data_IF_213140274882
#
_entry.id   IF_213140274882
#
_cell.length_a   1.000
_cell.length_b   1.000
_cell.length_c   1.000
_cell.angle_alpha   90.00
_cell.angle_beta   90.00
_cell.angle_gamma   90.00
#
_symmetry.space_group_name_H-M   'P 1'
#
loop_
_entity.id
_entity.type
_entity.pdbx_description
1 polymer ?
#
# COMPACT_ATOMS: atom_id res chain seq x y z
N UNK A 1 -19.36 54.44 8.41
CA UNK A 1 -19.62 54.52 9.79
C UNK A 1 -20.93 53.31 10.02
N UNK A 2 -21.08 52.46 10.67
CA UNK A 2 -21.37 51.54 11.37
C UNK A 2 -21.00 50.32 11.54
N UNK A 3 -19.97 50.08 12.69
CA UNK A 3 -20.40 49.24 14.13
C UNK A 3 -20.40 48.09 13.98
N UNK A 4 -19.63 47.81 14.77
CA UNK A 4 -19.28 46.34 15.00
C UNK A 4 -20.38 45.74 16.32
N UNK A 5 -20.96 44.93 16.21
CA UNK A 5 -21.43 43.97 17.47
C UNK A 5 -20.56 42.36 16.99
N UNK A 6 -19.72 42.77 18.12
CA UNK A 6 -18.62 41.15 18.85
C UNK A 6 -19.53 40.43 19.92
N UNK A 7 -19.87 39.37 19.14
CA UNK A 7 -20.54 38.56 20.05
C UNK A 7 -19.60 37.72 20.83
N UNK A 8 -19.64 37.80 21.78
CA UNK A 8 -18.82 36.53 22.70
C UNK A 8 -18.85 35.55 22.79
N UNK A 9 -17.88 34.52 22.78
CA UNK A 9 -18.30 33.18 22.44
C UNK A 9 -17.41 32.37 23.78
N UNK A 10 -18.65 32.31 24.77
CA UNK A 10 -18.49 31.79 26.34
C UNK A 10 -17.93 29.77 25.64
N UNK A 11 -16.47 30.16 25.96
CA UNK A 11 -15.30 29.04 25.73
C UNK A 11 -16.23 27.84 27.15
N UNK A 12 -16.56 26.98 26.77
CA UNK A 12 -16.53 25.72 27.85
C UNK A 12 -15.47 25.38 27.56
N UNK A 13 -15.27 24.87 29.10
CA UNK A 13 -14.07 23.76 29.09
C UNK A 13 -14.61 22.34 29.08
N UNK A 14 -13.73 21.40 28.71
CA UNK A 14 -13.99 20.31 28.82
C UNK A 14 -13.90 19.75 30.46
N UNK A 15 -14.93 19.25 30.81
CA UNK A 15 -14.21 18.05 32.06
C UNK A 15 -13.80 16.89 31.55
N UNK A 16 -12.46 16.86 32.56
CA UNK A 16 -11.65 15.95 32.79
C UNK A 16 -12.58 14.36 33.11
N UNK A 17 -12.32 13.64 32.29
CA UNK A 17 -12.90 12.19 32.77
C UNK A 17 -12.26 11.68 33.71
N UNK A 18 -12.56 10.76 34.60
CA UNK A 18 -11.51 10.28 35.38
C UNK A 18 -10.95 8.94 34.89
N UNK A 19 -9.49 8.65 35.58
CA UNK A 19 -8.50 7.68 35.52
C UNK A 19 -8.96 6.11 36.03
N UNK A 20 -8.76 5.46 35.68
CA UNK A 20 -8.96 4.11 36.30
C UNK A 20 -7.76 3.47 36.72
N UNK A 21 -7.44 3.77 38.07
CA UNK A 21 -6.79 2.87 38.72
C UNK A 21 -7.03 1.51 38.27
N UNK A 22 -6.29 0.54 37.59
CA UNK A 22 -6.30 -0.98 37.58
C UNK A 22 -5.74 -1.43 39.22
N UNK A 23 -6.10 -2.25 39.63
CA UNK A 23 -5.51 -3.11 41.00
C UNK A 23 -4.48 -3.60 41.08
N UNK A 24 -3.57 -3.37 42.09
CA UNK A 24 -2.55 -4.18 42.09
C UNK A 24 -2.72 -5.55 42.81
N UNK A 25 -2.10 -6.87 41.98
CA UNK A 25 -2.52 -8.15 42.72
C UNK A 25 -1.17 -9.14 42.28
N UNK A 26 -0.43 -9.43 43.31
CA UNK A 26 -0.20 -9.87 44.32
C UNK A 26 -1.06 -11.28 44.34
N UNK A 27 0.24 -12.01 43.96
CA UNK A 27 0.62 -13.24 44.14
C UNK A 27 2.11 -13.80 43.01
N UNK A 28 3.08 -14.17 43.49
CA UNK A 28 3.58 -15.23 44.58
C UNK A 28 4.92 -15.10 45.35
N UNK A 29 4.29 -15.09 46.69
CA UNK A 29 4.98 -15.56 48.00
C UNK A 29 4.73 -16.92 47.99
N UNK A 30 5.18 -18.13 48.12
CA UNK A 30 5.92 -19.25 48.66
C UNK A 30 6.46 -20.36 47.93
N UNK A 31 6.91 -21.13 48.54
CA UNK A 31 8.52 -22.33 48.10
C UNK A 31 9.31 -21.37 48.15
N UNK A 32 10.62 -22.05 49.03
CA UNK A 32 10.56 -23.11 49.77
C UNK A 32 11.65 -23.36 50.60
N UNK A 33 11.43 -23.22 52.07
CA UNK A 33 12.57 -23.59 53.18
C UNK A 33 12.42 -24.56 52.85
N UNK A 34 14.07 -25.07 52.61
CA UNK A 34 14.82 -26.15 52.86
C UNK A 34 15.55 -25.82 53.69
N UNK A 35 15.56 -26.54 55.04
CA UNK A 35 16.96 -26.51 55.88
C UNK A 35 18.32 -26.86 55.67
N UNK A 36 19.59 -26.26 55.95
CA UNK A 36 20.37 -26.74 55.68
C UNK A 36 21.34 -27.23 56.99
N UNK A 37 21.89 -28.19 56.99
CA UNK A 37 22.08 -28.51 58.09
C UNK A 37 24.16 -28.21 58.12
N UNK A 38 24.22 -27.74 59.18
CA UNK A 38 25.69 -27.27 59.48
C UNK A 38 26.53 -28.42 59.55
N UNK A 39 27.15 -29.00 58.27
CA UNK A 39 28.28 -29.70 58.07
C UNK A 39 29.53 -28.76 58.92
N UNK A 40 29.99 -29.30 59.92
CA UNK A 40 31.40 -29.26 60.51
C UNK A 40 32.82 -29.61 59.93
N UNK A 41 33.73 -29.09 59.56
CA UNK A 41 34.87 -29.82 59.48
C UNK A 41 35.44 -29.68 57.72
N UNK A 42 36.19 -28.39 57.59
CA UNK A 42 37.67 -28.78 56.90
C UNK A 42 37.98 -26.64 56.64
N UNK A 43 38.17 -26.55 57.87
CA UNK A 43 39.38 -25.84 57.94
C UNK A 43 40.84 -25.17 57.55
N UNK A 44 41.49 -26.33 57.29
CA UNK A 44 42.88 -26.61 57.18
C UNK A 44 43.37 -26.43 55.81
N UNK A 45 42.65 -25.74 54.80
CA UNK A 45 43.05 -25.93 53.17
C UNK A 45 42.51 -24.63 52.33
N UNK A 46 41.79 -23.71 53.33
CA UNK A 46 41.46 -22.50 52.71
C UNK A 46 42.50 -21.55 53.48
N UNK A 47 43.79 -21.79 53.02
CA UNK A 47 44.65 -20.39 53.16
C UNK A 47 45.31 -20.32 51.91
N UNK A 48 46.04 -21.26 51.36
CA UNK A 48 46.71 -20.84 49.93
C UNK A 48 45.48 -20.74 48.43
N UNK A 49 44.29 -20.80 48.89
CA UNK A 49 43.41 -20.12 47.59
C UNK A 49 43.13 -18.41 47.52
N UNK A 50 43.48 -18.30 48.51
CA UNK A 50 43.11 -16.76 49.17
C UNK A 50 44.26 -15.60 48.15
N UNK A 51 45.43 -16.32 47.32
CA UNK A 51 46.02 -15.41 46.59
C UNK A 51 45.87 -14.98 45.14
N UNK A 52 45.18 -15.84 44.98
CA UNK A 52 44.62 -15.76 43.42
C UNK A 52 43.38 -14.65 43.18
N UNK A 53 42.49 -14.85 44.08
CA UNK A 53 41.24 -13.92 44.05
C UNK A 53 41.41 -12.56 44.10
N UNK A 54 42.82 -11.95 44.80
CA UNK A 54 42.47 -11.24 44.54
C UNK A 54 43.20 -10.23 43.58
N UNK A 55 43.94 -10.85 42.66
CA UNK A 55 44.40 -11.00 41.36
C UNK A 55 43.29 -10.62 39.84
N UNK A 56 42.18 -11.48 40.68
CA UNK A 56 41.01 -11.22 39.57
C UNK A 56 39.73 -10.41 40.37
N UNK A 57 40.04 -9.89 41.57
CA UNK A 57 39.03 -8.32 41.90
C UNK A 57 39.66 -6.99 41.10
N UNK A 58 39.06 -7.49 40.23
CA UNK A 58 39.16 -6.01 38.92
C UNK A 58 39.00 -5.86 38.03
N UNK A 59 39.37 -7.84 37.24
CA UNK A 59 38.61 -7.84 36.04
C UNK A 59 37.12 -8.04 35.22
N UNK A 60 36.56 -8.42 36.45
CA UNK A 60 35.12 -8.45 35.81
C UNK A 60 34.84 -7.33 34.87
N UNK A 61 34.75 -5.85 34.73
CA UNK A 61 34.94 -5.14 34.26
C UNK A 61 35.11 -5.44 32.97
N UNK A 62 36.59 -6.24 32.73
CA UNK A 62 37.07 -6.16 31.35
C UNK A 62 36.50 -7.07 31.06
N UNK A 63 35.96 -8.55 31.22
CA UNK A 63 35.53 -9.56 30.45
C UNK A 63 33.82 -8.58 30.41
N UNK A 64 33.29 -8.06 31.33
CA UNK A 64 32.21 -7.31 30.71
C UNK A 64 32.21 -6.29 29.81
N UNK A 65 33.13 -5.46 29.31
CA UNK A 65 33.69 -4.55 27.97
C UNK A 65 33.85 -5.81 27.03
N UNK A 66 34.87 -6.66 26.79
CA UNK A 66 34.82 -7.27 25.69
C UNK A 66 33.73 -8.36 25.53
N UNK A 67 32.98 -8.80 26.39
CA UNK A 67 31.82 -9.45 25.98
C UNK A 67 30.61 -8.68 25.16
N UNK A 68 30.14 -7.33 25.82
CA UNK A 68 29.53 -6.29 25.52
C UNK A 68 30.49 -6.09 23.81
N UNK A 69 31.47 -5.68 24.20
CA UNK A 69 32.25 -5.59 22.50
C UNK A 69 31.92 -6.57 21.08
N UNK A 70 32.13 -7.86 22.08
CA UNK A 70 32.15 -9.17 21.14
C UNK A 70 30.82 -8.86 20.40
N UNK A 71 29.59 -9.21 21.35
CA UNK A 71 28.17 -9.33 20.93
C UNK A 71 27.71 -7.90 20.19
N UNK A 72 28.10 -6.81 20.46
CA UNK A 72 28.54 -6.07 19.49
C UNK A 72 28.62 -5.99 17.96
N UNK A 73 29.98 -6.47 18.21
CA UNK A 73 30.05 -6.90 16.67
C UNK A 73 29.76 -8.00 16.14
N UNK A 74 29.08 -9.01 16.50
CA UNK A 74 28.58 -10.22 16.09
C UNK A 74 26.93 -9.14 15.67
N UNK A 75 26.47 -8.86 16.39
CA UNK A 75 25.26 -8.45 16.07
C UNK A 75 25.65 -6.98 14.71
N UNK A 76 26.53 -6.51 14.28
CA UNK A 76 27.25 -5.25 13.51
C UNK A 76 27.79 -5.94 12.24
N UNK A 77 28.20 -7.34 11.97
CA UNK A 77 28.27 -8.50 11.18
C UNK A 77 26.86 -8.47 9.88
N UNK A 78 26.91 -7.75 9.06
CA UNK A 78 25.38 -8.57 7.79
C UNK A 78 25.31 -9.76 7.83
N UNK A 79 24.19 -10.25 8.14
CA UNK A 79 23.59 -11.86 7.95
C UNK A 79 22.94 -12.05 6.61
N UNK A 80 23.29 -13.27 6.07
CA UNK A 80 22.40 -13.22 5.07
C UNK A 80 20.85 -13.23 5.16
N UNK A 81 20.10 -12.35 5.08
CA UNK A 81 18.86 -12.56 5.39
C UNK A 81 17.80 -12.22 4.22
N UNK A 82 17.00 -12.86 3.72
CA UNK A 82 16.22 -12.94 2.54
C UNK A 82 15.34 -11.80 2.40
N UNK A 83 15.15 -11.45 1.11
CA UNK A 83 14.39 -9.90 0.73
C UNK A 83 12.74 -10.16 0.76
N UNK A 84 12.08 -9.99 2.04
CA UNK A 84 10.87 -10.27 2.51
C UNK A 84 10.15 -9.05 1.93
N UNK A 85 10.73 -8.34 2.75
CA UNK A 85 9.68 -7.37 3.13
C UNK A 85 9.92 -5.78 2.44
N UNK A 86 8.85 -5.40 1.01
CA UNK A 86 8.80 -4.35 0.01
C UNK A 86 8.91 -3.19 0.68
N UNK A 87 9.35 -2.03 0.72
CA UNK A 87 9.12 -0.87 1.19
C UNK A 87 8.14 -0.03 0.46
N UNK A 88 6.92 0.27 1.33
CA UNK A 88 5.84 0.59 1.51
C UNK A 88 5.97 2.31 1.04
N UNK A 89 5.71 3.10 -0.06
CA UNK A 89 5.22 4.37 0.07
C UNK A 89 4.25 4.77 1.66
N UNK A 90 5.04 5.84 2.23
CA UNK A 90 4.52 6.65 3.22
C UNK A 90 3.76 7.67 2.88
N UNK A 91 2.74 7.74 2.74
CA UNK A 91 1.75 8.83 2.94
C UNK A 91 1.41 10.03 4.18
N UNK A 92 2.10 10.56 3.89
CA UNK A 92 1.23 11.43 4.79
C UNK A 92 -0.29 11.69 5.31
N UNK A 93 -0.62 11.74 6.64
CA UNK A 93 -1.89 11.28 6.85
C UNK A 93 -2.80 12.42 7.25
N UNK A 94 -1.94 13.95 7.35
CA UNK A 94 -2.18 14.94 7.81
C UNK A 94 -2.52 15.75 5.86
N UNK A 95 -1.02 15.61 5.11
CA UNK A 95 -1.51 15.91 3.89
C UNK A 95 -3.32 15.23 3.52
N UNK A 96 -2.84 13.90 3.21
CA UNK A 96 -4.26 13.32 3.17
C UNK A 96 -5.83 14.03 3.15
N UNK A 97 -5.71 14.20 4.63
CA UNK A 97 -6.70 14.73 5.36
C UNK A 97 -7.27 16.19 5.08
N UNK A 98 -6.10 17.48 4.32
CA UNK A 98 -6.13 18.35 3.78
C UNK A 98 -6.58 18.21 2.93
N UNK A 99 -5.93 17.46 1.64
CA UNK A 99 -6.69 17.32 0.41
C UNK A 99 -8.29 17.04 -0.02
N UNK A 100 -8.63 15.68 1.19
CA UNK A 100 -10.33 15.31 1.10
C UNK A 100 -10.67 16.49 1.96
N UNK A 101 -10.34 17.07 2.51
CA UNK A 101 -11.18 18.11 3.22
C UNK A 101 -11.09 19.25 2.44
N UNK A 102 -10.58 19.48 1.62
CA UNK A 102 -10.63 20.33 0.13
C UNK A 102 -11.09 20.18 -0.53
N UNK A 103 -11.79 18.70 -1.23
CA UNK A 103 -12.17 18.22 -1.94
C UNK A 103 -13.75 18.18 -1.63
N UNK A 104 -14.37 17.79 -0.10
CA UNK A 104 -15.14 17.84 0.41
C UNK A 104 -15.59 19.28 0.54
N UNK A 105 -15.41 20.14 0.68
CA UNK A 105 -15.58 21.53 0.80
C UNK A 105 -16.16 21.86 -0.69
N UNK A 106 -14.75 21.47 -1.75
CA UNK A 106 -15.62 22.49 -3.22
C UNK A 106 -16.67 21.18 -3.21
N UNK A 107 -16.71 20.23 -3.11
CA UNK A 107 -18.20 19.35 -3.80
C UNK A 107 -19.66 19.78 -3.33
N UNK A 108 -19.27 19.87 -1.43
CA UNK A 108 -20.50 21.14 -1.27
C UNK A 108 -20.96 22.88 -1.33
N UNK A 109 -19.83 23.37 -2.20
CA UNK A 109 -19.50 24.40 -2.94
C UNK A 109 -20.91 24.20 -4.47
N UNK A 110 -20.06 22.69 -4.80
CA UNK A 110 -21.03 22.68 -6.33
C UNK A 110 -22.59 22.36 -5.70
N UNK A 111 -22.84 21.50 -4.69
CA UNK A 111 -24.21 21.14 -4.09
C UNK A 111 -24.91 22.55 -3.81
N UNK A 112 -24.70 23.63 -3.38
CA UNK A 112 -24.60 24.87 -2.61
C UNK A 112 -25.06 25.64 -4.09
N UNK A 113 -24.19 26.14 -4.82
CA UNK A 113 -24.03 27.28 -5.51
C UNK A 113 -24.49 26.88 -7.04
N UNK A 114 -24.85 25.33 -7.31
CA UNK A 114 -24.81 24.70 -8.79
C UNK A 114 -23.25 24.69 -9.14
N UNK A 115 -23.44 24.55 -10.64
CA UNK A 115 -22.58 24.36 -11.75
C UNK A 115 -22.72 24.91 -12.86
N UNK A 116 -22.21 26.16 -13.58
CA UNK A 116 -22.05 26.80 -14.71
C UNK A 116 -22.70 26.09 -16.00
N UNK A 117 -23.60 26.10 -16.79
CA UNK A 117 -24.38 25.55 -17.90
C UNK A 117 -22.89 24.67 -17.97
N UNK A 118 -21.80 25.10 -19.01
CA UNK A 118 -21.05 24.40 -19.73
C UNK A 118 -19.66 23.81 -18.71
N UNK A 119 -20.03 24.08 -17.60
CA UNK A 119 -19.07 22.94 -16.12
C UNK A 119 -19.80 21.73 -16.47
N UNK A 120 -21.55 22.05 -15.86
CA UNK A 120 -22.39 21.06 -16.31
C UNK A 120 -22.29 19.89 -17.31
N UNK A 121 -22.18 20.85 -18.70
CA UNK A 121 -21.95 19.94 -20.10
C UNK A 121 -21.14 18.88 -20.63
N UNK A 122 -19.95 19.55 -19.75
CA UNK A 122 -18.57 18.56 -19.55
C UNK A 122 -18.87 17.53 -18.17
N UNK A 123 -19.55 17.63 -17.24
CA UNK A 123 -20.01 16.70 -16.57
C UNK A 123 -20.62 15.86 -16.96
N UNK A 124 -21.75 16.20 -18.03
CA UNK A 124 -22.53 15.19 -18.76
C UNK A 124 -21.89 14.35 -19.71
N UNK A 125 -21.09 15.09 -20.50
CA UNK A 125 -20.26 14.21 -21.51
C UNK A 125 -19.16 13.02 -20.69
N UNK A 126 -18.59 13.04 -19.41
CA UNK A 126 -18.11 12.52 -18.56
C UNK A 126 -18.96 11.20 -18.15
N UNK A 127 -19.61 11.43 -17.91
CA UNK A 127 -20.96 10.90 -17.50
C UNK A 127 -21.46 9.29 -18.73
N UNK A 128 -22.12 10.17 -19.79
CA UNK A 128 -21.77 9.57 -21.19
C UNK A 128 -20.90 8.71 -22.07
N UNK A 129 -19.64 9.30 -21.34
CA UNK A 129 -18.42 8.55 -21.63
C UNK A 129 -18.34 7.06 -20.47
N UNK A 130 -18.53 7.47 -19.47
CA UNK A 130 -18.69 6.48 -18.44
C UNK A 130 -19.66 5.55 -19.07
N UNK A 131 -21.15 5.61 -19.40
CA UNK A 131 -21.88 4.55 -19.75
C UNK A 131 -21.50 3.64 -20.78
N UNK A 132 -20.86 4.00 -21.71
CA UNK A 132 -20.23 3.37 -22.93
C UNK A 132 -18.80 2.68 -22.53
N UNK A 133 -18.15 2.91 -21.77
CA UNK A 133 -17.05 2.25 -21.09
C UNK A 133 -17.01 1.39 -20.03
N UNK A 134 -18.74 1.47 -19.75
CA UNK A 134 -19.25 0.40 -18.62
C UNK A 134 -20.06 -0.84 -19.33
N UNK A 135 -19.75 -0.73 -21.15
CA UNK A 135 -20.74 -2.07 -21.65
C UNK A 135 -19.59 -2.85 -22.15
N UNK A 136 -19.91 -3.85 -21.87
CA UNK A 136 -18.84 -5.06 -22.46
C UNK A 136 -19.09 -4.79 -23.73
N UNK A 137 -19.70 -4.97 -24.80
CA UNK A 137 -19.87 -4.74 -25.90
C UNK A 137 -19.28 -3.46 -26.92
N UNK A 138 -19.00 -2.39 -26.35
CA UNK A 138 -18.57 -1.44 -26.99
C UNK A 138 -17.39 -1.48 -28.02
N UNK A 139 -17.51 -0.62 -28.84
CA UNK A 139 -16.55 -0.55 -30.00
C UNK A 139 -15.56 0.36 -29.80
N UNK A 140 -14.51 0.40 -30.26
CA UNK A 140 -13.33 1.43 -30.11
C UNK A 140 -13.90 2.60 -30.71
N UNK A 141 -14.74 2.25 -31.63
CA UNK A 141 -14.89 3.56 -32.16
C UNK A 141 -16.45 4.74 -31.38
N UNK A 142 -16.75 3.96 -30.83
CA UNK A 142 -18.39 4.17 -29.82
C UNK A 142 -16.98 5.52 -28.62
N UNK A 143 -16.61 4.41 -28.08
CA UNK A 143 -15.17 5.01 -27.13
C UNK A 143 -14.97 6.20 -27.02
N UNK A 144 -14.01 5.81 -28.46
CA UNK A 144 -13.12 7.60 -28.79
C UNK A 144 -14.53 8.79 -29.49
N UNK A 145 -15.50 8.21 -30.18
CA UNK A 145 -16.61 9.54 -29.80
C UNK A 145 -16.63 9.77 -28.90
N UNK A 146 -17.32 9.05 -27.61
CA UNK A 146 -17.47 9.73 -26.76
C UNK A 146 -16.71 10.45 -25.73
N UNK A 147 -15.28 10.23 -25.92
CA UNK A 147 -14.38 10.70 -25.62
C UNK A 147 -13.82 11.87 -26.25
N UNK A 148 -14.10 11.71 -27.44
CA UNK A 148 -13.82 13.68 -28.22
C UNK A 148 -15.22 14.37 -27.75
N UNK A 149 -16.31 13.91 -27.68
CA UNK A 149 -17.20 14.47 -27.11
C UNK A 149 -16.98 15.49 -25.45
N UNK A 150 -16.20 14.46 -24.94
CA UNK A 150 -15.33 15.20 -23.59
C UNK A 150 -14.11 16.70 -23.63
N UNK A 151 -13.77 15.42 -24.51
CA UNK A 151 -12.39 16.78 -24.87
C UNK A 151 -13.14 18.20 -25.82
N UNK A 152 -14.60 17.96 -26.49
CA UNK A 152 -14.99 18.98 -26.98
C UNK A 152 -15.63 20.02 -26.16
N UNK A 153 -15.92 19.38 -24.38
CA UNK A 153 -16.44 20.09 -23.54
C UNK A 153 -15.71 20.99 -22.50
N UNK A 154 -13.94 20.58 -22.72
CA UNK A 154 -13.01 20.97 -21.68
C UNK A 154 -12.93 22.34 -21.97
N UNK A 155 -12.74 23.20 -23.05
CA UNK A 155 -12.35 24.10 -23.09
C UNK A 155 -13.36 25.01 -23.04
N UNK A 156 -14.47 25.22 -23.17
CA UNK A 156 -15.70 26.32 -22.37
C UNK A 156 -15.84 25.89 -21.08
N UNK A 157 -15.81 24.73 -20.45
CA UNK A 157 -15.73 24.35 -18.94
C UNK A 157 -14.21 24.85 -18.18
N UNK A 158 -13.18 24.90 -18.91
CA UNK A 158 -12.02 25.77 -18.68
C UNK A 158 -12.10 27.26 -18.77
N UNK A 159 -13.15 27.70 -19.49
CA UNK A 159 -13.17 29.48 -19.65
C UNK A 159 -13.64 29.79 -18.61
N UNK A 160 -14.67 29.10 -17.69
CA UNK A 160 -15.08 29.36 -16.28
C UNK A 160 -14.05 29.39 -15.04
N UNK A 161 -13.21 28.64 -15.34
CA UNK A 161 -12.18 29.07 -14.18
C UNK A 161 -11.88 27.46 -13.99
N UNK A 162 -11.09 27.76 -13.16
CA UNK A 162 -9.99 26.28 -13.44
C UNK A 162 -10.92 25.70 -11.99
N UNK A 163 -10.97 26.93 -10.76
CA UNK A 163 -11.76 26.57 -9.92
C UNK A 163 -13.56 25.62 -9.77
N UNK A 164 -14.12 26.04 -11.17
CA UNK A 164 -15.13 25.78 -11.69
C UNK A 164 -15.27 23.94 -11.82
N UNK A 165 -14.35 23.81 -12.66
CA UNK A 165 -13.63 22.68 -12.85
C UNK A 165 -13.32 21.49 -12.17
N UNK A 166 -12.72 22.58 -10.79
CA UNK A 166 -12.53 21.27 -9.93
C UNK A 166 -13.61 20.90 -8.75
N UNK A 167 -14.37 21.83 -9.02
CA UNK A 167 -15.78 21.86 -8.04
C UNK A 167 -16.48 20.73 -8.68
N UNK A 168 -16.28 20.66 -10.12
CA UNK A 168 -17.09 19.62 -10.80
C UNK A 168 -16.70 18.35 -10.65
N UNK A 169 -15.01 17.88 -10.47
CA UNK A 169 -14.40 16.97 -10.17
C UNK A 169 -14.87 16.29 -8.85
N UNK A 170 -14.42 17.63 -7.98
CA UNK A 170 -14.79 17.22 -6.24
C UNK A 170 -15.89 16.40 -6.24
N UNK A 171 -16.64 17.20 -6.95
CA UNK A 171 -18.59 16.63 -7.03
C UNK A 171 -18.75 15.76 -7.40
N UNK A 172 -18.23 14.57 -8.55
CA UNK A 172 -18.15 13.66 -9.14
C UNK A 172 -17.27 12.30 -8.22
N UNK A 173 -16.28 13.24 -7.83
CA UNK A 173 -15.88 11.85 -6.98
C UNK A 173 -16.52 11.83 -5.71
N UNK A 174 -17.07 12.40 -4.60
CA UNK A 174 -17.88 12.42 -3.76
C UNK A 174 -18.92 11.54 -3.93
N UNK A 175 -19.88 11.55 -5.15
CA UNK A 175 -20.87 10.84 -6.16
C UNK A 175 -20.22 9.50 -6.02
N UNK A 176 -18.72 9.22 -6.81
CA UNK A 176 -18.79 8.04 -7.72
C UNK A 176 -17.67 6.80 -5.73
N UNK A 177 -17.29 7.59 -4.77
CA UNK A 177 -16.79 7.20 -3.20
C UNK A 177 -18.05 6.62 -2.98
N UNK A 178 -19.17 6.98 -2.91
CA UNK A 178 -20.51 6.78 -2.51
C UNK A 178 -20.85 5.88 -2.71
N UNK A 179 -21.02 5.75 -4.16
CA UNK A 179 -21.88 4.65 -5.20
C UNK A 179 -20.63 3.62 -5.05
N UNK A 180 -19.62 3.25 -5.22
CA UNK A 180 -18.94 2.26 -4.58
C UNK A 180 -19.12 1.69 -3.31
N UNK A 181 -19.55 2.41 -2.13
CA UNK A 181 -19.77 1.50 -0.72
C UNK A 181 -21.23 1.12 -1.22
N UNK A 182 -22.11 1.76 -2.13
CA UNK A 182 -23.12 1.31 -2.34
C UNK A 182 -23.06 -0.33 -2.88
N UNK A 183 -21.95 -0.02 -3.86
CA UNK A 183 -22.19 -1.47 -4.59
C UNK A 183 -21.10 -2.64 -3.54
N UNK A 184 -20.26 -1.98 -2.54
CA UNK A 184 -19.87 -3.23 -1.42
C UNK A 184 -20.74 -3.39 -1.06
N UNK A 185 -22.32 -3.12 -0.06
CA UNK A 185 -23.02 -3.10 0.58
C UNK A 185 -23.73 -4.33 -0.29
N UNK A 186 -24.39 -3.87 -1.98
CA UNK A 186 -25.67 -4.58 -2.33
C UNK A 186 -24.88 -5.74 -3.26
N UNK A 187 -24.09 -5.44 -3.84
CA UNK A 187 -23.13 -6.45 -5.16
C UNK A 187 -23.72 -6.02 -6.14
N UNK A 188 -24.67 -4.80 -6.57
CA UNK A 188 -25.40 -4.53 -7.46
C UNK A 188 -24.19 -3.11 -8.18
N UNK A 189 -24.39 -2.77 -8.80
CA UNK A 189 -23.37 -1.77 -10.06
C UNK A 189 -24.73 -0.69 -10.28
N UNK A 190 -25.00 0.56 -9.63
CA UNK A 190 -26.05 1.43 -9.55
C UNK A 190 -25.32 2.09 -11.01
N UNK A 191 -26.60 3.06 -12.03
CA UNK A 191 -26.44 3.42 -13.07
C UNK A 191 -25.29 4.64 -13.03
N UNK A 192 -25.59 5.66 -11.55
CA UNK A 192 -24.43 6.46 -11.27
C UNK A 192 -23.27 6.33 -11.51
N UNK A 193 -22.49 4.91 -10.71
CA UNK A 193 -21.38 4.22 -10.56
C UNK A 193 -21.19 3.81 -11.86
N UNK A 194 -21.79 3.43 -12.70
CA UNK A 194 -21.50 3.04 -14.75
C UNK A 194 -21.21 4.91 -15.26
N UNK A 195 -22.13 5.32 -14.54
CA UNK A 195 -21.52 6.82 -15.49
C UNK A 195 -20.30 7.48 -14.99
N UNK A 196 -20.09 7.18 -13.98
CA UNK A 196 -18.99 7.94 -13.45
C UNK A 196 -17.16 7.14 -13.26
N UNK A 197 -18.12 5.51 -13.50
CA UNK A 197 -16.76 4.44 -12.80
C UNK A 197 -16.68 3.75 -14.50
N UNK A 198 -17.51 4.29 -15.33
CA UNK A 198 -17.38 3.28 -16.11
C UNK A 198 -17.46 1.36 -15.94
N UNK A 199 -16.44 0.79 -16.56
CA UNK A 199 -16.40 -0.57 -16.06
C UNK A 199 -15.51 -0.94 -14.61
N UNK A 200 -15.79 0.12 -13.70
CA UNK A 200 -14.76 -0.07 -12.47
C UNK A 200 -15.56 -1.29 -11.79
N UNK A 201 -16.80 -2.07 -12.11
CA UNK A 201 -16.87 -2.81 -11.06
C UNK A 201 -16.03 -4.41 -11.95
N UNK A 202 -16.21 -4.02 -12.84
CA UNK A 202 -15.27 -5.44 -13.81
C UNK A 202 -13.78 -5.35 -13.04
N UNK A 203 -13.73 -4.14 -13.62
CA UNK A 203 -11.88 -3.70 -13.20
C UNK A 203 -11.34 -4.24 -11.55
N UNK A 204 -12.37 -4.05 -10.64
CA UNK A 204 -12.11 -4.86 -9.50
C UNK A 204 -12.13 -6.42 -9.43
N UNK A 205 -12.88 -6.97 -10.43
CA UNK A 205 -13.57 -8.34 -10.32
C UNK A 205 -12.28 -9.06 -10.79
N UNK A 206 -12.14 -8.31 -12.05
CA UNK A 206 -10.66 -8.91 -12.53
C UNK A 206 -9.01 -8.91 -12.31
N UNK A 207 -9.19 -8.09 -11.27
CA UNK A 207 -7.50 -7.62 -10.18
C UNK A 207 -8.15 -8.61 -9.20
N UNK A 208 -8.98 -8.99 -8.78
CA UNK A 208 -9.29 -9.69 -7.19
C UNK A 208 -9.16 -8.51 -6.16
N UNK A 209 -9.81 -7.68 -6.41
CA UNK A 209 -9.94 -6.17 -5.42
C UNK A 209 -11.18 -6.29 -4.60
N UNK A 210 -11.97 -7.11 -4.65
CA UNK A 210 -13.47 -7.57 -4.02
C UNK A 210 -12.69 -8.79 -3.30
N UNK A 211 -12.92 -8.52 -2.15
CA UNK A 211 -12.70 -9.39 -1.05
C UNK A 211 -13.92 -10.25 -0.32
N UNK A 212 -14.17 -10.88 -0.39
CA UNK A 212 -15.19 -11.85 0.72
C UNK A 212 -15.00 -11.14 1.74
N UNK A 213 -16.00 -10.35 2.31
CA UNK A 213 -16.38 -9.94 3.80
C UNK A 213 -16.76 -11.09 4.70
N UNK A 214 -16.56 -11.00 5.90
CA UNK A 214 -16.74 -11.91 6.99
C UNK A 214 -18.21 -11.55 6.49
N UNK A 215 -19.51 -13.13 6.25
CA UNK A 215 -20.75 -12.50 6.12
C UNK A 215 -21.33 -12.05 7.66
N UNK A 216 -21.77 -11.31 7.90
CA UNK A 216 -22.17 -10.93 9.07
C UNK A 216 -23.41 -11.66 9.80
N UNK A 217 -23.64 -11.99 10.85
CA UNK A 217 -23.82 -12.89 11.67
C UNK A 217 -25.38 -12.86 11.38
N UNK A 218 -25.99 -12.30 10.60
CA UNK A 218 -27.47 -12.01 10.09
C UNK A 218 -27.46 -12.06 8.75
N UNK A 219 -27.42 -14.22 8.17
CA UNK A 219 -28.04 -14.45 7.36
C UNK A 219 -28.14 -14.20 6.10
N UNK A 220 -27.46 -13.14 5.49
CA UNK A 220 -27.68 -12.08 4.24
C UNK A 220 -25.84 -12.19 3.35
N UNK A 221 -26.32 -12.21 2.16
CA UNK A 221 -25.09 -12.33 1.38
C UNK A 221 -23.79 -12.10 1.55
N UNK A 222 -22.69 -12.37 1.57
CA UNK A 222 -21.34 -12.36 1.90
C UNK A 222 -21.49 -10.68 1.37
N UNK A 223 -21.09 -9.85 2.13
CA UNK A 223 -20.27 -8.64 2.07
C UNK A 223 -19.34 -8.60 1.37
N UNK A 224 -19.35 -8.01 0.40
CA UNK A 224 -18.04 -7.85 -0.84
C UNK A 224 -17.73 -6.15 -0.25
N UNK A 225 -16.14 -6.60 0.11
CA UNK A 225 -15.35 -5.16 0.16
C UNK A 225 -14.32 -5.14 -0.45
N UNK A 226 -13.90 -3.95 -0.76
CA UNK A 226 -13.29 -3.38 -2.09
C UNK A 226 -12.05 -2.83 -0.98
N UNK A 227 -10.45 -3.36 -1.82
CA UNK A 227 -9.73 -3.32 -1.00
C UNK A 227 -8.86 -2.06 -1.02
N UNK A 228 -9.74 -1.05 -2.15
CA UNK A 228 -8.59 -0.17 -1.59
C UNK A 228 -9.48 0.97 -1.03
N UNK A 229 -8.55 1.25 0.22
CA UNK A 229 -9.12 2.29 0.87
C UNK A 229 -10.08 3.82 0.19
N UNK A 230 -10.56 4.46 1.02
CA UNK A 230 -10.60 6.24 0.04
C UNK A 230 -9.64 6.83 -0.25
N UNK A 231 -7.99 7.32 0.27
CA UNK A 231 -7.43 7.70 -0.47
C UNK A 231 -6.74 7.67 -1.63
N UNK A 232 -6.58 5.68 -1.95
CA UNK A 232 -6.56 5.03 -2.90
C UNK A 232 -7.23 5.43 -4.05
N UNK A 233 -8.79 5.27 -3.45
CA UNK A 233 -10.08 5.19 -4.40
C UNK A 233 -10.15 6.45 -4.71
N UNK A 234 -10.18 8.02 -3.56
CA UNK A 234 -9.81 9.38 -4.18
C UNK A 234 -8.78 9.57 -5.70
N UNK A 235 -7.55 8.73 -5.17
CA UNK A 235 -6.54 9.30 -6.14
C UNK A 235 -6.87 8.38 -7.59
N UNK A 236 -7.76 7.20 -7.73
CA UNK A 236 -7.52 6.57 -8.78
C UNK A 236 -8.46 7.03 -9.70
N UNK A 237 -9.40 7.62 -8.81
CA UNK A 237 -10.56 8.64 -9.55
C UNK A 237 -10.28 9.32 -10.12
N UNK A 238 -9.37 10.42 -9.65
CA UNK A 238 -8.47 11.87 -10.07
C UNK A 238 -7.87 11.26 -11.48
N UNK A 239 -7.34 10.22 -11.21
CA UNK A 239 -5.94 9.60 -12.55
C UNK A 239 -7.04 9.59 -13.65
N UNK A 240 -7.80 8.67 -13.54
CA UNK A 240 -8.98 8.80 -14.47
C UNK A 240 -9.67 9.30 -15.06
N UNK A 241 -10.14 10.85 -14.57
CA UNK A 241 -10.89 11.76 -14.72
C UNK A 241 -9.33 12.44 -15.74
N UNK A 242 -8.36 12.47 -15.05
CA UNK A 242 -7.37 13.06 -15.71
C UNK A 242 -6.91 12.77 -17.46
N UNK A 243 -6.98 11.76 -17.01
CA UNK A 243 -6.62 10.70 -18.52
C UNK A 243 -8.36 11.00 -19.54
N UNK A 244 -9.57 10.95 -19.00
CA UNK A 244 -10.62 11.18 -19.78
C UNK A 244 -10.47 12.76 -20.30
N UNK A 245 -10.26 13.42 -19.43
CA UNK A 245 -10.36 14.72 -19.60
C UNK A 245 -9.61 15.50 -20.44
N UNK A 246 -8.00 14.78 -20.09
CA UNK A 246 -7.09 15.29 -20.91
C UNK A 246 -6.24 16.66 -20.20
N UNK A 247 -6.54 16.28 -19.10
CA UNK A 247 -5.78 17.71 -17.80
C UNK A 247 -4.92 17.04 -17.17
N UNK A 248 -3.29 17.33 -17.05
CA UNK A 248 -2.32 17.04 -16.52
C UNK A 248 -1.38 17.84 -15.94
N UNK A 249 -1.67 19.19 -15.77
CA UNK A 249 -1.42 20.25 -15.08
C UNK A 249 -1.84 20.72 -13.90
N UNK A 250 -1.29 21.47 -13.19
CA UNK A 250 -1.68 22.56 -11.84
C UNK A 250 -2.82 23.11 -11.98
N UNK A 251 -3.91 23.33 -11.57
CA UNK A 251 -4.17 22.52 -9.98
C UNK A 251 -4.78 21.08 -10.59
N UNK A 252 -4.57 20.74 -10.97
CA UNK A 252 -5.58 19.39 -11.52
C UNK A 252 -4.21 17.89 -11.02
N UNK A 253 -3.17 18.06 -11.18
CA UNK A 253 -2.52 16.77 -10.46
C UNK A 253 -3.16 16.35 -9.23
N UNK A 254 -2.72 15.08 -9.13
CA UNK A 254 -3.27 14.09 -7.96
C UNK A 254 -1.92 15.18 -6.75
N UNK A 255 -2.57 14.76 -5.55
CA UNK A 255 -1.06 15.08 -4.83
C UNK A 255 -0.61 14.26 -4.45
N UNK A 256 0.92 14.52 -4.19
CA UNK A 256 1.83 13.15 -3.77
C UNK A 256 1.42 12.74 -3.03
N UNK A 257 1.10 12.59 -1.87
CA UNK A 257 0.53 11.74 -0.99
C UNK A 257 -0.52 10.80 -1.45
N UNK A 258 -1.57 11.63 -2.48
CA UNK A 258 -2.23 10.24 -2.59
C UNK A 258 -1.53 9.85 -3.78
N UNK A 259 -1.10 9.52 -4.94
CA UNK A 259 -0.06 9.06 -5.58
C UNK A 259 0.71 7.71 -4.20
N UNK A 260 1.05 8.40 -3.27
CA UNK A 260 1.97 7.22 -2.25
C UNK A 260 0.83 6.48 -1.93
N UNK A 261 -0.40 6.74 -1.79
CA UNK A 261 -1.39 6.26 -0.71
C UNK A 261 -1.69 4.36 -1.90
N UNK A 262 -2.19 5.31 -3.28
CA UNK A 262 -2.67 4.80 -4.64
C UNK A 262 -1.38 3.77 -4.84
N UNK A 263 0.12 4.01 -4.79
CA UNK A 263 0.46 3.11 -4.89
C UNK A 263 1.30 2.27 -4.11
N UNK A 264 1.06 2.27 -2.59
CA UNK A 264 0.97 1.58 -1.79
C UNK A 264 -0.19 0.37 -1.33
N UNK A 265 -0.88 1.22 -2.21
CA UNK A 265 -2.34 -0.29 -2.77
C UNK A 265 -2.06 -1.12 -3.59
N UNK A 266 -1.01 -0.45 -5.02
CA UNK A 266 -0.94 -1.49 -6.19
C UNK A 266 0.49 -2.08 -6.18
N UNK A 267 1.18 -1.69 -5.03
CA UNK A 267 2.40 -3.51 -4.98
C UNK A 267 1.89 -4.03 -3.68
N UNK A 268 1.07 -3.80 -2.94
CA UNK A 268 0.52 -4.67 -1.64
C UNK A 268 -0.69 -5.56 -2.44
N UNK A 269 -1.25 -5.00 -3.21
CA UNK A 269 -2.09 -5.88 -4.52
C UNK A 269 -1.50 -5.95 -5.57
N UNK A 270 -0.82 -6.52 -6.41
CA UNK A 270 -0.51 -6.82 -7.61
C UNK A 270 -2.10 -6.83 -8.42
N UNK A 271 -1.82 -7.09 -9.61
CA UNK A 271 -2.95 -7.22 -10.53
C UNK A 271 -2.65 -8.62 -10.74
N UNK A 272 -3.79 -9.56 -10.87
CA UNK A 272 -3.43 -11.31 -10.53
C UNK A 272 -3.25 -11.33 -12.03
N UNK A 273 -2.69 -12.46 -11.88
CA UNK A 273 -1.48 -12.76 -13.27
C UNK A 273 -2.83 -13.27 -14.34
N UNK A 274 -3.58 -13.31 -14.46
CA UNK A 274 -5.08 -13.57 -15.55
C UNK A 274 -5.16 -12.43 -16.05
N UNK A 275 -5.05 -10.59 -15.30
CA UNK A 275 -5.27 -9.71 -16.25
C UNK A 275 -3.36 -9.53 -17.12
N UNK A 276 -2.43 -9.67 -16.00
CA UNK A 276 -1.23 -9.31 -16.43
C UNK A 276 -0.70 -10.83 -17.80
N UNK A 277 -1.65 -11.52 -18.06
CA UNK A 277 -1.13 -12.42 -19.26
C UNK A 277 -1.75 -11.63 -20.15
N UNK A 278 -2.98 -10.98 -20.06
CA UNK A 278 -4.03 -11.08 -20.86
C UNK A 278 -3.55 -9.69 -21.69
N UNK A 279 -2.43 -8.67 -20.80
CA UNK A 279 -2.05 -8.12 -21.31
C UNK A 279 -0.71 -8.31 -21.85
N UNK A 280 0.21 -9.01 -21.89
CA UNK A 280 1.19 -9.56 -22.34
C UNK A 280 1.11 -10.47 -23.86
N UNK A 281 -0.17 -11.32 -23.88
CA UNK A 281 -0.45 -12.38 -24.79
C UNK A 281 -0.80 -11.73 -26.14
N UNK A 282 -0.64 -11.97 -27.54
CA UNK A 282 -0.66 -11.63 -28.67
C UNK A 282 -2.36 -12.13 -28.86
N UNK A 283 -3.12 -11.52 -29.80
CA UNK A 283 -4.29 -12.17 -29.90
C UNK A 283 -5.13 -13.10 -30.26
N UNK A 284 -3.79 -14.62 -30.51
CA UNK A 284 -3.93 -15.77 -31.33
C UNK A 284 -4.23 -16.80 -30.13
N UNK A 285 -4.28 -16.37 -28.44
CA UNK A 285 -4.17 -17.93 -27.80
C UNK A 285 -5.65 -18.28 -27.52
N UNK A 286 -6.95 -17.06 -27.75
CA UNK A 286 -8.20 -17.46 -26.95
C UNK A 286 -8.43 -18.85 -27.49
N UNK A 287 -7.87 -19.46 -28.99
CA UNK A 287 -8.60 -20.59 -29.41
C UNK A 287 -7.90 -22.24 -28.24
N UNK A 288 -7.06 -21.90 -27.49
CA UNK A 288 -6.12 -23.28 -26.78
C UNK A 288 -6.65 -23.23 -25.46
N UNK A 289 -7.79 -22.05 -24.68
CA UNK A 289 -8.20 -22.11 -23.71
C UNK A 289 -9.74 -22.23 -23.96
N UNK A 290 -10.43 -22.68 -24.98
CA UNK A 290 -11.55 -23.34 -25.03
C UNK A 290 -11.04 -24.49 -25.00
N UNK A 291 -10.34 -25.33 -25.32
CA UNK A 291 -9.34 -26.84 -25.70
C UNK A 291 -9.61 -27.67 -24.05
N UNK A 292 -8.72 -26.25 -23.08
CA UNK A 292 -8.17 -26.82 -21.81
C UNK A 292 -9.41 -26.81 -21.16
N UNK A 293 -10.50 -26.34 -21.22
CA UNK A 293 -11.73 -26.76 -20.26
C UNK A 293 -12.31 -27.66 -19.74
N UNK A 294 -12.16 -28.91 -20.98
CA UNK A 294 -12.91 -30.06 -20.74
C UNK A 294 -11.82 -31.19 -20.07
N UNK A 295 -10.45 -30.37 -18.96
CA UNK A 295 -9.69 -31.02 -18.88
C UNK A 295 -9.96 -31.12 -17.06
N UNK A 296 -10.51 -31.89 -16.49
CA UNK A 296 -10.75 -32.81 -15.53
C UNK A 296 -9.95 -31.91 -13.83
N UNK A 297 -10.30 -31.43 -13.12
CA UNK A 297 -9.89 -29.83 -12.31
C UNK A 297 -8.56 -30.63 -12.04
N UNK A 298 -7.46 -30.32 -12.27
CA UNK A 298 -6.21 -31.10 -11.89
C UNK A 298 -6.11 -30.27 -10.46
N UNK A 299 -6.31 -31.17 -9.58
CA UNK A 299 -6.35 -31.09 -8.06
C UNK A 299 -5.05 -30.27 -7.78
N UNK A 300 -5.56 -29.24 -6.43
CA UNK A 300 -4.14 -28.27 -6.06
C UNK A 300 -2.69 -28.58 -5.74
N UNK A 301 -2.63 -29.84 -6.10
CA UNK A 301 -1.05 -30.20 -6.21
C UNK A 301 -0.38 -31.31 -7.08
N UNK A 302 -0.99 -30.57 -8.20
CA UNK A 302 -0.67 -31.02 -9.85
C UNK A 302 0.58 -30.58 -9.93
N UNK A 303 1.38 -30.91 -10.75
CA UNK A 303 2.47 -29.88 -11.53
C UNK A 303 2.10 -29.04 -12.22
N UNK A 304 0.93 -29.25 -13.08
CA UNK A 304 0.39 -27.67 -13.76
C UNK A 304 -0.25 -26.71 -12.91
N UNK A 305 -0.51 -26.95 -11.59
CA UNK A 305 -1.07 -25.91 -10.95
C UNK A 305 -0.05 -25.12 -10.09
N UNK A 306 1.03 -26.20 -9.89
CA UNK A 306 2.51 -25.63 -9.30
C UNK A 306 2.77 -24.55 -10.15
N UNK A 307 2.75 -25.04 -11.56
CA UNK A 307 3.83 -24.24 -12.88
C UNK A 307 3.28 -23.19 -12.59
N UNK A 308 1.42 -22.35 -12.84
CA UNK A 308 0.75 -21.66 -12.92
C UNK A 308 0.70 -20.79 -11.61
N UNK A 309 0.78 -21.33 -10.71
CA UNK A 309 1.41 -20.13 -9.62
C UNK A 309 2.67 -19.61 -9.28
N UNK A 310 3.33 -20.20 -10.20
CA UNK A 310 4.81 -20.16 -10.15
C UNK A 310 4.54 -18.77 -11.15
N UNK A 311 4.24 -18.67 -12.59
CA UNK A 311 4.02 -18.05 -13.35
C UNK A 311 3.26 -16.94 -13.37
N UNK A 312 2.05 -17.40 -11.97
CA UNK A 312 1.25 -15.84 -11.86
C UNK A 312 1.90 -15.25 -10.15
N UNK A 313 2.73 -15.75 -9.92
CA UNK A 313 3.98 -14.98 -8.92
C UNK A 313 4.96 -14.12 -9.98
N UNK A 314 5.63 -14.68 -10.83
CA UNK A 314 6.68 -14.01 -11.44
C UNK A 314 5.95 -12.82 -12.20
N UNK A 315 4.60 -13.31 -12.98
CA UNK A 315 4.07 -11.92 -13.07
C UNK A 315 3.36 -11.24 -12.47
N UNK A 316 3.14 -11.34 -11.01
CA UNK A 316 3.05 -10.14 -9.86
C UNK A 316 4.35 -9.39 -9.86
N UNK A 317 5.12 -10.03 -9.60
CA UNK A 317 6.51 -9.70 -9.05
C UNK A 317 7.05 -8.39 -10.81
N UNK A 318 6.34 -9.22 -11.93
CA UNK A 318 7.01 -7.79 -13.29
C UNK A 318 5.96 -7.19 -13.14
N UNK A 319 4.91 -7.14 -12.33
CA UNK A 319 4.06 -5.53 -12.30
C UNK A 319 4.81 -4.76 -11.17
N UNK A 320 5.27 -5.11 -10.25
CA UNK A 320 5.54 -4.35 -8.83
C UNK A 320 6.97 -3.94 -9.23
N UNK A 321 7.43 -4.64 -10.34
CA UNK A 321 8.56 -3.37 -10.81
C UNK A 321 8.20 -2.44 -11.67
N UNK A 322 7.40 -2.69 -12.26
CA UNK A 322 6.57 -1.48 -13.31
C UNK A 322 6.35 -0.85 -12.45
N UNK A 323 5.86 -0.78 -11.17
CA UNK A 323 5.16 0.11 -10.44
C UNK A 323 6.11 0.96 -9.40
N UNK A 324 7.20 0.21 -9.56
CA UNK A 324 8.52 1.14 -8.32
C UNK A 324 9.11 2.02 -9.33
N UNK A 325 9.02 1.41 -10.73
CA UNK A 325 10.07 2.82 -11.69
C UNK A 325 8.65 3.95 -12.03
N UNK A 326 7.45 3.45 -11.88
CA UNK A 326 6.73 4.84 -12.10
C UNK A 326 6.86 5.51 -10.61
N UNK A 327 6.39 4.97 -9.66
CA UNK A 327 6.84 5.12 -8.15
C UNK A 327 7.72 6.46 -7.99
N UNK A 328 8.64 5.85 -8.41
CA UNK A 328 10.25 6.44 -7.95
C UNK A 328 10.09 8.00 -9.26
N UNK A 329 9.41 8.07 -10.45
CA UNK A 329 9.45 8.73 -11.11
C UNK A 329 8.56 9.94 -11.09
N UNK A 330 7.64 9.49 -10.01
CA UNK A 330 6.98 10.64 -9.03
C UNK A 330 7.57 11.12 -7.57
N UNK A 331 7.88 10.18 -7.26
CA UNK A 331 8.80 10.54 -5.62
C UNK A 331 10.14 10.07 -5.66
N UNK A 332 11.01 10.97 -6.21
CA UNK A 332 12.33 11.03 -5.85
C UNK A 332 12.93 10.56 -4.47
N UNK A 333 11.98 10.28 -3.54
CA UNK A 333 12.62 10.07 -2.25
C UNK A 333 12.00 8.59 -1.74
N UNK A 334 11.85 7.77 -2.95
CA UNK A 334 11.27 6.34 -2.48
C UNK A 334 12.23 5.91 -2.69
N UNK A 335 12.90 4.69 -2.37
CA UNK A 335 14.17 3.63 -2.35
C UNK A 335 13.78 3.18 -3.17
N UNK A 336 13.76 3.66 -4.42
CA UNK A 336 13.53 2.90 -5.80
C UNK A 336 14.76 1.20 -5.77
N UNK A 337 16.16 1.66 -5.94
CA UNK A 337 17.09 0.66 -6.28
C UNK A 337 17.04 -0.35 -4.86
N UNK A 338 16.46 -0.22 -3.49
CA UNK A 338 16.22 -1.07 -2.51
C UNK A 338 14.84 -2.04 -2.82
N UNK A 339 14.10 -1.26 -3.48
CA UNK A 339 12.45 -2.27 -3.71
C UNK A 339 12.87 -2.74 -4.96
N UNK A 340 13.75 -2.55 -6.05
CA UNK A 340 13.59 -3.15 -7.24
C UNK A 340 14.80 -4.29 -7.04
N UNK A 341 15.69 -3.71 -5.74
CA UNK A 341 16.65 -5.39 -5.47
C UNK A 341 15.39 -6.60 -4.89
N UNK A 342 14.97 -6.14 -4.03
CA UNK A 342 13.81 -7.05 -3.13
C UNK A 342 12.76 -7.78 -4.41
N UNK A 343 12.20 -7.33 -5.33
CA UNK A 343 11.51 -7.77 -6.20
C UNK A 343 12.48 -8.61 -7.49
N UNK A 344 13.39 -8.14 -7.71
CA UNK A 344 14.42 -9.09 -8.11
C UNK A 344 15.15 -10.44 -7.64
N UNK A 345 15.01 -10.16 -6.55
CA UNK A 345 15.47 -11.30 -5.56
C UNK A 345 14.01 -12.30 -6.32
N UNK A 346 13.19 -11.78 -5.71
CA UNK A 346 12.27 -12.82 -5.70
C UNK A 346 11.55 -13.33 -7.10
N UNK A 347 12.12 -12.84 -8.00
CA UNK A 347 12.47 -13.46 -9.37
C UNK A 347 13.05 -14.22 -9.80
N UNK A 348 14.29 -14.48 -9.12
CA UNK A 348 15.63 -15.38 -8.98
C UNK A 348 16.55 -14.72 -10.02
N UNK A 349 16.82 -13.16 -9.96
CA UNK A 349 17.39 -12.75 -10.80
C UNK A 349 18.61 -12.17 -9.71
N UNK A 350 19.25 -12.85 -8.86
CA UNK A 350 20.13 -12.62 -7.90
C UNK A 350 21.21 -11.64 -8.43
N UNK A 351 21.98 -11.81 -8.90
CA UNK A 351 23.31 -10.93 -9.69
C UNK A 351 22.65 -9.15 -9.78
N UNK A 352 21.18 -9.16 -10.74
CA UNK A 352 20.54 -8.23 -10.73
C UNK A 352 20.46 -7.66 -9.74
N UNK A 353 19.34 -8.52 -8.74
CA UNK A 353 18.90 -8.32 -7.30
C UNK A 353 20.30 -7.28 -6.40
N UNK A 354 21.48 -7.98 -6.36
CA UNK A 354 22.84 -7.87 -6.17
C UNK A 354 23.01 -6.30 -6.55
N UNK A 355 23.39 -6.07 -7.24
CA UNK A 355 23.60 -4.39 -8.52
C UNK A 355 22.76 -3.24 -7.93
N UNK A 356 21.35 -3.62 -7.91
CA UNK A 356 20.07 -2.74 -7.48
C UNK A 356 20.49 -2.89 -5.65
N UNK A 357 21.14 -3.45 -5.06
CA UNK A 357 21.48 -3.22 -3.36
C UNK A 357 22.69 -2.28 -3.14
N UNK A 358 23.49 -2.65 -3.93
CA UNK A 358 24.72 -1.74 -4.04
C UNK A 358 24.52 -0.65 -4.59
N UNK A 359 24.01 -0.42 -5.59
CA UNK A 359 23.15 0.83 -6.19
C UNK A 359 22.61 1.68 -5.01
N UNK A 360 21.66 0.84 -3.85
CA UNK A 360 21.14 1.87 -2.74
C UNK A 360 22.28 1.99 -1.62
N UNK A 361 23.13 1.46 -1.78
CA UNK A 361 23.79 1.33 -0.72
C UNK A 361 24.95 2.87 -0.61
N UNK A 362 24.99 2.70 -1.87
CA UNK A 362 25.91 3.86 -2.30
C UNK A 362 25.22 5.03 -2.69
N UNK A 363 24.09 5.23 -3.22
CA UNK A 363 23.35 6.65 -3.12
C UNK A 363 23.17 6.78 -1.70
N UNK A 364 22.73 5.73 -0.33
CA UNK A 364 22.59 5.87 0.75
C UNK A 364 22.89 5.12 1.60
N UNK A 365 24.31 5.79 1.80
CA UNK A 365 24.86 5.12 2.98
C UNK A 365 24.96 4.67 4.54
N UNK A 366 24.20 5.78 4.80
CA UNK A 366 23.56 5.89 6.29
C UNK A 366 22.30 6.39 6.56
N UNK A 367 21.40 5.43 5.36
CA UNK A 367 19.81 5.55 5.01
C UNK A 367 19.49 4.70 6.41
N UNK A 368 18.32 5.07 6.66
CA UNK A 368 17.00 4.09 7.37
C UNK A 368 17.34 2.63 6.72
N UNK A 369 17.92 2.05 5.91
CA UNK A 369 17.51 1.39 5.37
C UNK A 369 18.85 -0.03 5.12
N UNK A 370 20.01 1.20 5.39
CA UNK A 370 21.54 0.78 5.16
C UNK A 370 21.63 -0.83 5.80
N UNK A 371 21.29 -1.05 6.84
CA UNK A 371 21.84 -2.19 7.53
C UNK A 371 20.88 -3.37 7.22
N UNK A 372 19.66 -2.98 6.22
CA UNK A 372 18.71 -3.75 5.98
C UNK A 372 19.10 -4.58 4.23
N UNK A 373 19.58 -3.56 3.61
CA UNK A 373 20.35 -3.56 2.34
C UNK A 373 21.55 -4.10 2.40
N UNK A 374 22.58 -4.26 3.22
CA UNK A 374 23.46 -5.35 3.42
C UNK A 374 23.33 -6.24 3.64
N UNK A 375 22.40 -6.69 4.45
CA UNK A 375 22.09 -8.22 4.75
C UNK A 375 21.16 -8.75 3.60
N UNK A 376 20.52 -8.05 2.70
CA UNK A 376 19.81 -8.43 1.31
C UNK A 376 21.04 -8.91 0.39
N UNK A 377 21.69 -7.97 0.40
CA UNK A 377 23.39 -8.13 -0.87
C UNK A 377 23.69 -9.35 -0.76
N UNK A 378 24.20 -9.69 0.69
CA UNK A 378 24.44 -10.76 0.81
C UNK A 378 23.95 -12.25 0.65
N UNK A 379 22.53 -11.77 0.97
CA UNK A 379 22.01 -13.03 0.64
C UNK A 379 21.95 -13.20 -1.06
N UNK A 380 22.01 -12.49 -1.62
CA UNK A 380 21.49 -12.05 -3.21
C UNK A 380 22.87 -12.37 -3.51
N UNK A 381 24.20 -12.40 -3.19
CA UNK A 381 25.50 -12.73 -3.77
C UNK A 381 25.77 -14.36 -3.77
N UNK A 382 25.33 -14.54 -2.11
CA UNK A 382 25.22 -16.34 -1.95
C UNK A 382 24.08 -17.22 -2.74
N UNK A 383 23.02 -16.29 -3.33
CA UNK A 383 22.12 -17.35 -4.17
C UNK A 383 22.80 -17.05 -5.45
N UNK A 384 23.16 -16.02 -6.08
CA UNK A 384 23.95 -16.38 -7.42
C UNK A 384 24.58 -17.09 -7.66
N UNK A 385 25.76 -17.26 -6.23
CA UNK A 385 27.11 -18.05 -6.17
C UNK A 385 26.44 -19.69 -6.27
N UNK A 386 25.60 -20.19 -6.01
CA UNK A 386 24.93 -21.07 -5.45
C UNK A 386 24.55 -21.55 -7.05
N UNK A 387 23.82 -20.95 -7.61
CA UNK A 387 22.96 -20.74 -8.85
C UNK A 387 24.01 -21.06 -10.18
N UNK A 388 25.62 -20.78 -9.77
CA UNK A 388 26.56 -21.23 -11.01
C UNK A 388 27.19 -22.59 -11.17
N UNK A 389 26.46 -23.19 -9.82
CA UNK A 389 27.16 -24.72 -9.52
C UNK A 389 25.93 -25.79 -9.92
#
# INVERSE_FOLDING_TARGET
MSRAESASVKRREPRSAPSTRGPAGGLLRRLRRLRFLPARGTEERAAERRGLRRHLEGWEPGLVAVFIAGCAAILAVPRAVEPAELPLPLADARALARVRDADIARAREAEQLGLDAEVRALGSAIRAFGIVDADADHTEAELLAARKRVLEAVGPALAQGDEAVLRLRAYQMSSFVREVRRFEATGEASDELRELGGNFPGLLRRNAWLRAGAAGSRGGDEARRVALDRAALGALFKKRWDAIVGLRRAPFGVALDEERALYKFLLSHPLSGRSAQELAAPPAADAAALLDSQASDPGPRSPAAALRAADAQRAEEHYRLKKIDELAALDPAYPRHLARGITLYRLGKFMQSADAFRSHLDQHPDGAYTLRAQNYLRAALERANEDRF
#
